data_IF_937024171306
#
_entry.id   IF_937024171306
#
_cell.length_a   1.000
_cell.length_b   1.000
_cell.length_c   1.000
_cell.angle_alpha   90.00
_cell.angle_beta   90.00
_cell.angle_gamma   90.00
#
_symmetry.space_group_name_H-M   'P 1'
#
loop_
_entity.id
_entity.type
_entity.pdbx_description
1 polymer ?
#
# COMPACT_ATOMS: atom_id res chain seq x y z
N UNK A 1 39.62 5.98 -40.28
CA UNK A 1 38.59 6.30 -39.06
C UNK A 1 37.16 6.16 -39.92
N UNK A 2 36.84 6.35 -41.23
CA UNK A 2 35.48 6.31 -42.06
C UNK A 2 35.36 4.59 -41.82
N UNK A 3 36.40 3.85 -42.56
CA UNK A 3 35.93 2.65 -42.72
C UNK A 3 34.70 1.47 -41.61
N UNK A 4 35.37 1.81 -40.04
CA UNK A 4 34.75 1.30 -39.08
C UNK A 4 33.44 1.71 -38.42
N UNK A 5 33.04 2.85 -39.05
CA UNK A 5 31.42 3.20 -39.49
C UNK A 5 30.40 2.91 -39.92
N UNK A 6 31.15 2.21 -41.14
CA UNK A 6 30.48 0.94 -42.24
C UNK A 6 30.17 -0.36 -41.48
N UNK A 7 31.08 -0.69 -40.44
CA UNK A 7 30.81 -2.29 -40.12
C UNK A 7 29.24 -2.70 -39.71
N UNK A 8 29.04 -3.80 -40.31
CA UNK A 8 27.87 -4.75 -39.79
C UNK A 8 28.10 -5.33 -37.88
N UNK A 9 29.37 -4.71 -37.57
CA UNK A 9 29.68 -5.07 -36.14
C UNK A 9 29.04 -4.03 -35.50
N UNK A 10 27.67 -4.61 -34.48
CA UNK A 10 27.32 -3.75 -33.47
C UNK A 10 27.86 -3.06 -32.58
N UNK A 11 28.75 -3.88 -32.04
CA UNK A 11 29.42 -3.84 -30.60
C UNK A 11 30.67 -2.76 -31.00
N UNK A 12 31.94 -3.10 -32.45
CA UNK A 12 32.16 -1.69 -32.59
C UNK A 12 32.08 -0.55 -33.31
N UNK A 13 30.44 -0.30 -33.94
CA UNK A 13 30.10 0.66 -34.48
C UNK A 13 29.37 1.46 -32.70
N UNK A 14 29.19 0.82 -31.41
CA UNK A 14 28.41 1.49 -30.28
C UNK A 14 29.87 2.00 -29.66
N UNK A 15 30.92 0.95 -30.00
CA UNK A 15 32.37 1.33 -29.56
C UNK A 15 32.60 2.83 -29.80
N UNK A 16 32.86 3.20 -31.06
CA UNK A 16 32.80 4.11 -31.88
C UNK A 16 32.31 5.32 -32.33
N UNK A 17 31.11 5.19 -32.10
CA UNK A 17 30.11 6.56 -32.02
C UNK A 17 29.15 6.62 -31.28
N UNK A 18 29.48 5.58 -29.77
CA UNK A 18 28.69 5.85 -28.51
C UNK A 18 27.19 5.44 -28.62
N UNK A 19 26.78 5.78 -27.25
CA UNK A 19 25.03 5.44 -26.95
C UNK A 19 24.57 6.97 -26.52
N UNK A 20 23.48 7.23 -26.46
CA UNK A 20 22.83 8.53 -26.33
C UNK A 20 22.87 7.90 -25.00
N UNK A 21 23.50 8.83 -23.91
CA UNK A 21 23.22 8.37 -22.30
C UNK A 21 21.52 9.01 -21.87
N UNK A 22 20.58 9.78 -22.38
CA UNK A 22 19.60 10.10 -22.21
C UNK A 22 18.32 9.18 -22.53
N UNK A 23 18.73 8.45 -23.07
CA UNK A 23 17.96 6.86 -23.47
C UNK A 23 18.11 5.89 -22.04
N UNK A 24 18.90 6.23 -21.83
CA UNK A 24 18.85 5.32 -20.39
C UNK A 24 18.32 5.80 -19.16
N UNK A 25 16.73 6.69 -19.60
CA UNK A 25 16.16 6.94 -18.18
C UNK A 25 16.72 7.84 -17.16
N UNK A 26 18.07 7.99 -17.12
CA UNK A 26 18.72 9.33 -15.94
C UNK A 26 18.57 10.47 -16.84
N UNK A 27 18.00 11.28 -15.37
CA UNK A 27 18.01 12.75 -15.66
C UNK A 27 19.58 13.72 -15.60
N UNK A 28 19.73 13.24 -16.66
CA UNK A 28 21.63 14.28 -16.59
C UNK A 28 21.17 15.84 -16.52
N UNK A 29 19.97 16.56 -16.37
CA UNK A 29 20.14 17.79 -16.28
C UNK A 29 19.13 18.33 -15.08
N UNK A 30 19.36 17.27 -14.31
CA UNK A 30 18.97 17.81 -13.00
C UNK A 30 19.89 18.45 -12.42
N UNK A 31 19.42 18.80 -11.09
CA UNK A 31 20.56 19.80 -10.21
C UNK A 31 20.87 18.76 -9.13
N UNK A 32 20.32 17.75 -8.70
CA UNK A 32 19.79 16.96 -7.75
C UNK A 32 20.61 15.61 -8.11
N UNK A 33 21.54 15.31 -6.86
CA UNK A 33 22.54 14.09 -7.50
C UNK A 33 21.48 12.92 -7.76
N UNK A 34 21.94 12.45 -8.92
CA UNK A 34 21.48 10.72 -9.42
C UNK A 34 20.90 9.58 -8.74
N UNK A 35 22.51 9.67 -7.67
CA UNK A 35 22.52 8.56 -6.84
C UNK A 35 20.92 8.21 -6.18
N UNK A 36 19.98 8.95 -5.42
CA UNK A 36 18.92 8.79 -5.35
C UNK A 36 17.88 7.91 -5.93
N UNK A 37 17.85 7.83 -7.52
CA UNK A 37 17.21 7.16 -8.17
C UNK A 37 18.18 5.96 -9.21
N UNK A 38 19.03 6.00 -8.82
CA UNK A 38 19.71 5.39 -9.80
C UNK A 38 19.85 3.62 -9.06
N UNK A 39 19.06 3.07 -9.66
CA UNK A 39 18.52 1.66 -9.41
C UNK A 39 19.45 0.42 -9.32
N UNK A 40 19.97 0.17 -10.84
CA UNK A 40 21.00 -0.72 -10.44
C UNK A 40 21.75 -0.24 -12.21
N UNK A 41 23.00 -0.80 -12.43
CA UNK A 41 23.67 -0.51 -13.85
C UNK A 41 23.38 -1.25 -14.62
N UNK A 42 22.32 -2.05 -14.79
CA UNK A 42 21.25 -2.67 -15.61
C UNK A 42 19.81 -2.59 -15.81
N UNK A 43 19.53 -1.64 -14.93
CA UNK A 43 18.20 -1.78 -15.16
C UNK A 43 18.14 -0.46 -16.22
N UNK A 44 17.10 -0.82 -17.42
CA UNK A 44 16.38 -0.22 -18.29
C UNK A 44 15.36 0.48 -18.30
N UNK A 45 14.89 0.52 -17.22
CA UNK A 45 13.64 0.91 -17.14
C UNK A 45 13.84 2.62 -16.52
N UNK A 46 12.77 3.49 -16.77
CA UNK A 46 12.31 4.63 -16.08
C UNK A 46 12.88 4.28 -14.36
N UNK A 47 14.04 4.86 -13.95
CA UNK A 47 14.17 4.60 -13.02
C UNK A 47 13.01 5.04 -11.95
N UNK A 48 12.45 3.91 -10.97
CA UNK A 48 12.18 3.31 -10.01
C UNK A 48 12.23 4.33 -8.80
N UNK A 49 11.36 5.21 -8.10
CA UNK A 49 12.19 5.46 -7.13
C UNK A 49 12.07 4.98 -5.57
N UNK A 50 11.78 3.46 -5.80
CA UNK A 50 11.86 2.36 -5.14
C UNK A 50 13.37 1.81 -4.89
N UNK A 51 14.34 2.77 -5.22
CA UNK A 51 15.79 2.72 -4.60
C UNK A 51 15.45 3.05 -3.30
N UNK A 52 15.64 2.18 -2.39
CA UNK A 52 15.39 2.24 -0.65
C UNK A 52 16.53 3.36 -0.12
N UNK A 53 16.64 4.62 0.04
CA UNK A 53 17.70 5.37 0.19
C UNK A 53 18.15 4.93 1.52
N UNK A 54 18.81 4.79 1.82
CA UNK A 54 20.04 4.52 3.12
C UNK A 54 19.71 5.80 4.13
N UNK A 55 18.58 5.54 5.04
CA UNK A 55 18.39 6.40 6.32
C UNK A 55 18.81 6.09 7.54
N UNK A 56 19.99 7.21 8.01
CA UNK A 56 20.14 7.02 9.45
C UNK A 56 19.28 7.25 10.15
N UNK A 57 18.85 6.36 10.73
CA UNK A 57 17.54 6.75 12.09
C UNK A 57 18.67 6.86 13.10
N UNK A 58 18.27 8.14 14.09
CA UNK A 58 18.93 8.61 15.23
C UNK A 58 19.05 7.63 16.38
N UNK A 59 19.65 6.94 17.19
CA UNK A 59 19.55 6.19 18.32
C UNK A 59 18.45 6.52 18.91
N UNK A 60 17.74 7.57 19.53
CA UNK A 60 16.68 7.98 20.26
C UNK A 60 15.27 7.07 19.51
N UNK A 61 14.99 6.92 18.39
CA UNK A 61 14.19 6.35 17.98
C UNK A 61 14.26 4.60 18.25
N UNK A 62 15.32 4.22 18.08
CA UNK A 62 15.26 2.81 18.33
C UNK A 62 14.96 2.38 19.93
N UNK A 63 13.35 2.71 20.25
CA UNK A 63 12.95 2.62 21.73
C UNK A 63 12.37 1.07 21.62
N UNK A 64 12.55 0.77 22.82
CA UNK A 64 11.78 -0.53 23.16
C UNK A 64 10.77 -0.70 22.36
N UNK A 65 10.38 -2.14 21.61
CA UNK A 65 9.33 -2.51 20.87
C UNK A 65 8.13 -2.00 22.16
N UNK A 66 6.85 -1.53 21.60
CA UNK A 66 6.13 -1.35 22.60
C UNK A 66 5.35 -2.69 22.22
N UNK A 67 4.51 -3.43 23.57
CA UNK A 67 3.41 -3.91 23.68
C UNK A 67 2.53 -4.56 22.64
N UNK A 68 2.20 -6.12 22.47
CA UNK A 68 1.17 -6.44 21.25
C UNK A 68 0.28 -5.14 21.17
N UNK A 69 0.10 -4.79 20.01
CA UNK A 69 -0.85 -4.00 19.50
C UNK A 69 -2.00 -4.20 19.80
N UNK A 70 -2.29 -5.87 19.66
CA UNK A 70 -3.44 -6.51 20.09
C UNK A 70 -4.69 -5.94 21.12
N UNK A 71 -3.78 -5.98 22.12
CA UNK A 71 -4.14 -5.61 23.74
C UNK A 71 -5.06 -4.62 23.79
N UNK A 72 -4.82 -3.32 22.69
CA UNK A 72 -5.20 -1.65 22.93
C UNK A 72 -5.46 -1.56 21.85
N UNK A 73 -6.37 -2.35 20.91
CA UNK A 73 -6.79 -1.94 19.06
C UNK A 73 -8.39 -1.04 19.44
N UNK A 74 -8.77 -1.53 20.50
CA UNK A 74 -10.02 -0.84 21.07
C UNK A 74 -9.89 0.80 20.64
N UNK A 75 -8.74 1.51 21.64
CA UNK A 75 -8.13 2.83 21.40
C UNK A 75 -7.40 3.16 20.50
N UNK A 76 -7.30 2.25 19.60
CA UNK A 76 -6.93 2.87 18.32
C UNK A 76 -7.93 3.68 17.25
N UNK A 77 -7.01 4.70 16.38
CA UNK A 77 -8.11 5.70 15.12
C UNK A 77 -8.44 4.61 14.48
N UNK A 78 -9.54 4.55 13.58
CA UNK A 78 -9.87 4.15 12.18
C UNK A 78 -9.00 3.94 11.00
N UNK A 79 -7.99 4.99 10.95
CA UNK A 79 -7.33 5.17 10.12
C UNK A 79 -5.98 4.51 10.09
N UNK A 80 -5.58 3.98 11.67
CA UNK A 80 -4.77 3.05 11.77
C UNK A 80 -5.04 1.52 11.45
N UNK A 81 -6.15 1.43 11.85
CA UNK A 81 -7.06 0.07 11.71
C UNK A 81 -6.91 -0.72 10.14
N UNK A 82 -7.65 0.82 9.10
CA UNK A 82 -7.19 0.49 7.91
C UNK A 82 -5.72 -0.03 7.53
N UNK A 83 -5.09 0.75 7.87
CA UNK A 83 -3.94 0.69 8.05
C UNK A 83 -3.16 -0.44 8.03
N UNK A 84 -3.79 -1.02 9.21
CA UNK A 84 -3.41 -2.75 9.34
C UNK A 84 -3.64 -3.83 8.56
N UNK A 85 -5.48 -3.56 8.51
CA UNK A 85 -6.32 -4.35 7.29
C UNK A 85 -5.42 -4.42 6.19
N UNK A 86 -4.78 -2.98 5.58
CA UNK A 86 -4.49 -3.46 4.05
C UNK A 86 -3.03 -3.43 4.01
N UNK A 87 -2.32 -2.96 4.73
CA UNK A 87 -0.71 -3.05 4.86
C UNK A 87 -0.27 -4.56 5.22
N UNK A 88 -1.08 -5.32 5.76
CA UNK A 88 -0.84 -7.03 6.66
C UNK A 88 -1.20 -7.80 6.08
N UNK A 89 -1.28 -8.05 4.41
CA UNK A 89 -2.98 -9.02 4.51
C UNK A 89 -1.79 -10.50 4.82
N UNK A 90 -3.03 -11.09 5.38
CA UNK A 90 -2.91 -12.68 5.72
C UNK A 90 -2.15 -12.66 7.01
N UNK A 91 -2.48 -11.75 7.64
CA UNK A 91 -1.29 -11.48 9.08
C UNK A 91 -3.01 -11.57 10.18
N UNK A 92 -2.31 -11.97 11.27
CA UNK A 92 -3.44 -12.19 12.74
C UNK A 92 -3.73 -10.86 13.18
N UNK A 93 -2.86 -9.63 12.34
CA UNK A 93 -3.30 -8.48 12.98
C UNK A 93 -4.48 -7.85 11.81
N UNK A 94 -4.39 -8.24 10.41
CA UNK A 94 -5.50 -7.91 9.52
C UNK A 94 -6.61 -8.47 9.89
N UNK A 95 -6.69 -9.34 10.76
CA UNK A 95 -7.74 -10.23 11.28
C UNK A 95 -8.67 -9.83 12.68
N UNK A 96 -7.77 -8.92 13.63
CA UNK A 96 -7.59 -8.05 14.80
C UNK A 96 -8.59 -7.18 13.87
N UNK A 97 -7.56 -6.46 13.19
CA UNK A 97 -8.23 -5.01 12.82
C UNK A 97 -9.77 -5.05 11.98
N UNK A 98 -9.67 -5.57 11.20
CA UNK A 98 -11.48 -6.45 10.84
C UNK A 98 -12.12 -6.53 11.82
N UNK A 99 -11.84 -7.33 13.09
CA UNK A 99 -12.99 -7.39 14.01
C UNK A 99 -13.04 -5.96 14.59
N UNK A 100 -12.26 -5.48 15.03
CA UNK A 100 -12.51 -3.74 15.46
C UNK A 100 -13.01 -2.71 14.37
N UNK A 101 -12.94 -3.37 13.36
CA UNK A 101 -14.02 -2.18 12.08
C UNK A 101 -15.00 -2.59 11.88
N UNK A 102 -15.33 -4.07 12.56
CA UNK A 102 -16.99 -4.71 12.55
C UNK A 102 -17.66 -4.01 13.77
N UNK A 103 -16.85 -4.31 15.06
CA UNK A 103 -17.52 -3.38 16.14
C UNK A 103 -17.65 -1.89 16.30
N UNK A 104 -16.83 -1.09 15.42
CA UNK A 104 -17.55 0.01 14.71
C UNK A 104 -18.15 0.62 13.98
N UNK A 105 -18.72 -0.81 13.59
CA UNK A 105 -20.28 -0.64 12.38
C UNK A 105 -19.57 0.16 11.19
N UNK A 106 -18.35 -0.47 10.77
CA UNK A 106 -17.82 -0.73 9.41
C UNK A 106 -17.86 -1.87 8.86
N UNK A 107 -18.37 -1.80 7.82
CA UNK A 107 -18.64 -3.68 7.10
C UNK A 107 -18.14 -3.40 5.41
N UNK A 108 -17.24 -4.90 5.59
CA UNK A 108 -16.30 -4.95 4.45
C UNK A 108 -17.38 -5.23 2.91
N UNK A 109 -16.88 -4.50 1.99
CA UNK A 109 -17.75 -5.02 0.56
C UNK A 109 -16.87 -6.03 -0.68
N UNK A 110 -17.08 -6.87 -0.42
CA UNK A 110 -16.05 -8.32 -0.96
C UNK A 110 -15.47 -7.27 -2.50
N UNK A 111 -16.46 -7.14 -3.33
CA UNK A 111 -16.17 -6.83 -4.49
C UNK A 111 -15.30 -5.48 -4.67
N UNK A 112 -16.02 -4.79 -3.99
CA UNK A 112 -15.09 -3.38 -4.24
C UNK A 112 -13.85 -3.46 -3.08
N UNK A 113 -13.79 -4.15 -2.23
CA UNK A 113 -12.68 -4.63 -1.35
C UNK A 113 -12.54 -3.03 -0.49
N UNK A 114 -13.49 -2.28 0.17
CA UNK A 114 -13.50 -1.16 0.55
C UNK A 114 -14.52 -1.47 1.83
N UNK A 115 -14.27 -0.68 2.93
CA UNK A 115 -14.57 -0.50 4.22
C UNK A 115 -16.04 0.84 3.86
N UNK A 116 -16.94 -0.01 4.61
CA UNK A 116 -18.26 1.60 4.35
C UNK A 116 -18.87 1.42 5.67
N UNK A 117 -19.55 2.52 5.97
CA UNK A 117 -20.45 2.45 6.94
C UNK A 117 -21.32 3.27 6.83
N UNK A 118 -22.29 2.93 7.20
CA UNK A 118 -23.53 3.79 7.23
C UNK A 118 -24.00 4.99 7.48
N UNK A 119 -24.04 6.34 7.02
CA UNK A 119 -24.17 7.75 7.46
C UNK A 119 -25.64 7.41 8.11
N UNK A 120 -25.31 7.82 9.20
CA UNK A 120 -26.97 7.61 10.40
C UNK A 120 -27.39 9.36 10.02
N UNK A 121 -27.18 10.22 9.22
CA UNK A 121 -27.83 11.67 8.55
C UNK A 121 -29.20 11.15 7.67
N UNK A 122 -28.93 9.68 6.68
CA UNK A 122 -29.77 9.79 5.36
C UNK A 122 -30.75 8.74 6.06
N UNK A 123 -31.66 9.19 5.39
CA UNK A 123 -33.22 7.94 5.18
C UNK A 123 -32.61 6.88 4.45
N UNK A 124 -33.09 5.60 4.02
CA UNK A 124 -32.92 4.42 4.06
C UNK A 124 -34.28 4.21 3.14
N UNK A 125 -34.04 3.99 2.16
CA UNK A 125 -34.71 2.27 1.38
C UNK A 125 -34.13 1.34 1.83
N UNK A 126 -35.03 0.44 2.50
CA UNK A 126 -34.42 -1.27 2.96
C UNK A 126 -35.26 -1.73 2.04
N UNK A 127 -34.66 -3.04 1.55
CA UNK A 127 -35.57 -4.14 0.78
C UNK A 127 -34.93 -5.09 1.70
N UNK A 128 -35.31 -6.58 1.46
CA UNK A 128 -34.57 -7.49 2.02
C UNK A 128 -33.22 -8.18 1.61
N UNK A 129 -32.66 -7.36 0.14
CA UNK A 129 -32.25 -8.02 -0.65
C UNK A 129 -30.77 -6.98 -0.58
N UNK A 130 -31.14 -5.98 -0.84
CA UNK A 130 -30.75 -4.84 -0.42
C UNK A 130 -30.84 -3.61 0.19
N UNK A 131 -30.11 -2.57 0.87
CA UNK A 131 -30.10 -1.24 1.13
C UNK A 131 -29.59 0.01 -0.09
N UNK A 132 -30.42 1.07 0.18
CA UNK A 132 -30.07 2.42 -0.84
C UNK A 132 -30.14 3.62 0.34
N UNK A 133 -29.17 4.32 0.05
CA UNK A 133 -29.03 5.35 1.36
C UNK A 133 -27.75 6.02 0.83
N UNK A 134 -27.38 6.94 1.70
CA UNK A 134 -25.68 7.38 1.85
C UNK A 134 -24.90 6.44 2.84
N UNK A 135 -23.48 6.22 2.66
CA UNK A 135 -22.67 5.78 3.10
C UNK A 135 -21.48 6.50 3.05
N UNK A 136 -20.47 6.34 4.02
CA UNK A 136 -19.22 7.04 4.29
C UNK A 136 -18.27 5.54 3.82
N UNK A 137 -17.37 5.61 2.64
CA UNK A 137 -16.33 4.79 2.34
C UNK A 137 -14.96 4.68 2.91
N UNK A 138 -13.93 4.30 2.99
CA UNK A 138 -12.99 4.95 2.94
C UNK A 138 -12.22 4.00 1.87
N UNK A 139 -11.16 5.34 1.40
CA UNK A 139 -10.63 4.91 0.05
C UNK A 139 -8.51 4.88 0.72
N UNK A 140 -8.05 3.74 0.13
CA UNK A 140 -6.83 3.58 0.59
C UNK A 140 -6.69 4.18 -0.43
N UNK A 141 -6.23 4.87 -1.61
CA UNK A 141 -5.79 5.17 -2.66
C UNK A 141 -5.28 6.52 -2.11
N UNK A 142 -6.43 7.14 -1.90
CA UNK A 142 -6.46 8.95 -1.34
C UNK A 142 -6.30 8.80 -0.17
N UNK A 143 -6.28 7.86 0.65
CA UNK A 143 -6.96 8.03 2.19
C UNK A 143 -7.68 8.77 2.87
N UNK A 144 -8.68 8.90 2.18
CA UNK A 144 -9.78 9.73 2.55
C UNK A 144 -11.41 9.01 2.58
N UNK A 145 -11.88 9.69 3.78
CA UNK A 145 -13.19 8.87 4.32
C UNK A 145 -14.30 10.05 2.94
N UNK A 146 -14.79 9.27 2.12
CA UNK A 146 -15.76 9.93 1.17
C UNK A 146 -17.10 9.59 1.38
N UNK A 147 -17.79 10.21 1.68
CA UNK A 147 -19.40 10.46 1.06
C UNK A 147 -19.62 10.06 0.03
N UNK A 148 -20.94 8.91 0.06
CA UNK A 148 -21.73 8.54 -1.77
C UNK A 148 -22.88 8.07 -1.19
N UNK A 149 -23.72 8.39 -1.99
CA UNK A 149 -25.21 7.36 -2.09
C UNK A 149 -24.58 6.29 -3.05
N UNK A 150 -25.25 5.21 -2.23
CA UNK A 150 -24.62 3.93 -2.47
C UNK A 150 -25.97 2.78 -2.53
N UNK A 151 -26.18 1.71 -3.57
CA UNK A 151 -26.95 0.34 -3.29
C UNK A 151 -26.37 -0.56 -2.71
N UNK A 152 -26.26 -0.97 -1.33
CA UNK A 152 -25.14 -2.13 -1.01
C UNK A 152 -26.70 -3.32 -0.67
N UNK A 153 -25.84 -4.04 -1.91
CA UNK A 153 -26.55 -5.58 -1.88
C UNK A 153 -26.18 -6.09 -0.15
N UNK A 154 -26.87 -6.68 0.49
CA UNK A 154 -26.34 -7.71 1.07
C UNK A 154 -25.12 -8.40 1.14
N UNK A 155 -25.62 -9.55 -0.50
CA UNK A 155 -24.67 -10.43 -0.71
C UNK A 155 -23.26 -10.14 -0.36
N UNK A 156 -23.24 -8.93 -1.22
CA UNK A 156 -21.96 -8.32 -1.62
C UNK A 156 -20.80 -8.17 -0.24
N UNK A 157 -21.48 -7.90 1.11
CA UNK A 157 -21.19 -7.28 2.26
C UNK A 157 -20.35 -9.21 2.44
N UNK A 158 -19.14 -8.99 3.32
CA UNK A 158 -18.53 -9.82 4.08
C UNK A 158 -19.55 -10.18 5.38
N UNK A 159 -19.75 -11.54 5.66
CA UNK A 159 -20.53 -11.51 6.96
C UNK A 159 -19.38 -12.01 7.66
N UNK A 160 -19.81 -11.58 9.56
CA UNK A 160 -18.69 -11.85 10.46
C UNK A 160 -18.38 -13.23 10.67
N UNK A 161 -17.18 -13.96 10.19
CA UNK A 161 -16.63 -15.18 10.40
C UNK A 161 -16.88 -15.08 11.71
N UNK A 162 -17.59 -15.92 12.45
CA UNK A 162 -17.39 -16.09 13.71
C UNK A 162 -16.07 -17.46 13.77
N UNK A 163 -15.73 -16.78 14.20
CA UNK A 163 -14.10 -18.16 14.66
C UNK A 163 -14.67 -19.00 15.32
N UNK A 164 -15.26 -20.00 15.20
CA UNK A 164 -15.65 -21.10 15.75
C UNK A 164 -13.82 -21.67 15.68
N UNK A 165 -13.51 -22.00 17.75
CA UNK A 165 -12.54 -22.02 17.96
C UNK A 165 -11.65 -22.53 16.93
N UNK A 166 -10.40 -22.18 17.04
CA UNK A 166 -8.83 -22.66 16.60
C UNK A 166 -7.96 -22.62 17.44
N UNK A 167 -7.41 -23.29 18.23
CA UNK A 167 -6.54 -23.51 19.08
C UNK A 167 -5.39 -22.28 18.74
N UNK A 168 -4.14 -21.83 19.25
CA UNK A 168 -3.35 -21.40 18.94
C UNK A 168 -2.18 -22.30 19.06
N UNK A 169 -1.55 -22.66 17.25
CA UNK A 169 -0.23 -23.29 17.37
C UNK A 169 0.80 -22.09 17.01
N UNK A 170 1.54 -21.77 17.97
CA UNK A 170 2.83 -20.83 17.59
C UNK A 170 3.43 -21.75 16.50
N UNK A 171 3.84 -20.96 15.66
CA UNK A 171 5.42 -21.26 15.08
C UNK A 171 5.75 -19.88 14.36
N UNK A 172 6.78 -19.19 14.71
CA UNK A 172 7.58 -18.42 14.81
C UNK A 172 8.32 -18.65 13.90
N UNK A 173 8.50 -17.84 12.91
CA UNK A 173 9.04 -17.82 11.74
C UNK A 173 8.92 -17.14 10.16
N UNK A 174 7.96 -15.78 10.41
CA UNK A 174 8.09 -14.83 9.10
C UNK A 174 8.24 -13.31 10.04
N UNK A 175 9.65 -13.33 10.51
CA UNK A 175 9.19 -11.90 10.95
C UNK A 175 10.67 -11.02 9.44
N UNK A 176 10.55 -11.04 8.33
CA UNK A 176 11.67 -10.54 7.54
C UNK A 176 10.96 -10.15 6.02
N UNK A 177 9.71 -10.78 6.00
CA UNK A 177 8.97 -10.41 4.47
C UNK A 177 8.11 -9.86 4.46
N UNK A 178 8.08 -9.30 6.00
CA UNK A 178 6.89 -7.82 6.25
C UNK A 178 6.69 -6.36 6.06
N UNK A 179 8.61 -5.69 6.16
CA UNK A 179 8.70 -4.63 6.21
C UNK A 179 8.00 -3.46 4.55
N UNK A 180 8.52 -4.67 3.39
CA UNK A 180 8.14 -3.69 2.03
C UNK A 180 6.90 -4.01 1.97
N UNK A 181 5.45 -4.33 2.78
CA UNK A 181 4.26 -3.71 2.24
C UNK A 181 4.14 -3.01 2.97
N UNK A 182 3.93 -2.37 4.07
CA UNK A 182 4.26 -1.34 4.96
C UNK A 182 5.29 -0.32 4.48
N UNK A 183 5.77 -0.31 3.62
CA UNK A 183 6.95 0.99 2.96
C UNK A 183 5.99 1.62 1.68
N UNK A 184 5.54 0.24 1.14
CA UNK A 184 4.64 0.37 -0.13
C UNK A 184 3.52 1.20 0.18
N UNK A 185 2.55 1.38 1.08
CA UNK A 185 1.39 1.57 1.36
C UNK A 185 1.83 3.33 2.05
N UNK A 186 2.93 3.28 2.91
CA UNK A 186 3.44 4.40 3.69
C UNK A 186 3.59 5.03 2.40
N UNK A 187 4.43 4.90 1.45
CA UNK A 187 4.77 5.84 0.08
C UNK A 187 3.71 6.08 -0.33
N UNK A 188 2.49 5.13 -1.20
CA UNK A 188 1.38 5.41 -1.85
C UNK A 188 0.68 7.09 -0.83
N UNK A 189 0.84 6.90 0.14
CA UNK A 189 0.35 7.93 1.34
C UNK A 189 0.95 9.06 1.74
N UNK A 190 2.63 8.81 1.32
CA UNK A 190 2.89 9.92 1.61
C UNK A 190 3.45 10.66 0.39
N UNK A 191 3.29 10.14 -0.63
CA UNK A 191 3.61 11.07 -2.35
C UNK A 191 1.73 11.47 -2.88
N UNK A 192 0.81 10.60 -1.97
CA UNK A 192 -0.48 11.41 -2.79
C UNK A 192 -1.00 12.97 -1.90
N UNK A 193 0.27 13.01 -0.44
CA UNK A 193 -0.06 14.11 0.11
C UNK A 193 1.60 15.28 -0.45
N UNK A 194 1.12 15.63 -1.67
CA UNK A 194 2.53 16.40 -2.21
C UNK A 194 3.59 17.02 -1.30
N UNK A 195 4.76 16.80 -0.72
CA UNK A 195 5.46 17.31 -0.35
C UNK A 195 7.05 16.98 -1.01
#
# INVERSE_FOLDING_TARGET
>A
MLGVIRMADQDATTLTLGRDLTTLGLSLNSAEPLHGTFASPWFEGPTSSDVEAEFHVPACYNVQPPPPVQAKLGSVLDETLFYMFYSMPRDALQDAAAVELYNRHWRYHKELRLWLMKDQSSEQSKTPTFERGSYIFFDPNSWEKVKKDFIVMYDALEERRQVSGMAPNGNNAEGHCRMLAIWLMVWRVVTMLGC
#
